data_IF_044513330673
#
_entry.id   IF_044513330673
#
_cell.length_a   1.000
_cell.length_b   1.000
_cell.length_c   1.000
_cell.angle_alpha   90.00
_cell.angle_beta   90.00
_cell.angle_gamma   90.00
#
_symmetry.space_group_name_H-M   'P 1'
#
loop_
_entity.id
_entity.type
_entity.pdbx_description
1 polymer ?
#
# COMPACT_ATOMS: atom_id res chain seq x y z
N UNK A 1 -68.49 -21.15 -0.94
CA UNK A 1 -67.67 -21.79 -2.21
C UNK A 1 -66.26 -20.47 -2.24
N UNK A 2 -65.58 -20.78 -1.07
CA UNK A 2 -64.42 -19.63 -0.95
C UNK A 2 -63.31 -19.91 -2.14
N UNK A 3 -63.06 -18.56 -3.09
CA UNK A 3 -61.90 -18.62 -3.65
C UNK A 3 -60.36 -18.82 -2.39
N UNK A 4 -59.80 -19.53 -2.77
CA UNK A 4 -58.78 -19.79 -2.10
C UNK A 4 -57.42 -18.27 -3.05
N UNK A 5 -56.53 -17.37 -2.05
CA UNK A 5 -56.05 -16.55 -3.10
C UNK A 5 -54.31 -17.16 -3.82
N UNK A 6 -54.20 -17.02 -4.19
CA UNK A 6 -52.91 -18.06 -4.82
C UNK A 6 -51.69 -17.29 -3.81
N UNK A 7 -51.13 -18.50 -3.08
CA UNK A 7 -50.22 -18.38 -1.89
C UNK A 7 -48.76 -17.52 -3.21
N UNK A 8 -48.50 -16.22 -2.37
CA UNK A 8 -47.44 -15.02 -2.85
C UNK A 8 -46.08 -16.55 -2.44
N UNK A 9 -46.05 -16.78 -1.96
CA UNK A 9 -44.48 -17.42 -1.32
C UNK A 9 -43.91 -18.87 -1.72
N UNK A 10 -42.96 -18.15 -3.07
CA UNK A 10 -42.42 -19.08 -3.42
C UNK A 10 -41.67 -18.83 -4.99
N UNK A 11 -40.94 -16.83 -4.43
CA UNK A 11 -40.02 -16.47 -5.78
C UNK A 11 -39.01 -16.96 -5.01
N UNK A 12 -38.48 -17.81 -5.65
CA UNK A 12 -36.83 -18.55 -5.80
C UNK A 12 -36.02 -17.26 -5.02
N UNK A 13 -35.49 -17.67 -4.35
CA UNK A 13 -33.92 -17.93 -3.04
C UNK A 13 -32.89 -18.27 -4.14
N UNK A 14 -33.05 -17.84 -5.30
CA UNK A 14 -31.25 -17.15 -5.73
C UNK A 14 -30.50 -15.79 -6.54
N UNK A 15 -31.43 -14.78 -5.81
CA UNK A 15 -29.87 -13.77 -5.31
C UNK A 15 -28.75 -15.15 -5.42
N UNK A 16 -27.77 -15.42 -6.13
CA UNK A 16 -26.64 -15.24 -5.95
C UNK A 16 -25.43 -14.18 -4.89
N UNK A 17 -25.69 -14.57 -3.67
CA UNK A 17 -25.06 -14.49 -2.47
C UNK A 17 -23.69 -13.84 -3.19
N UNK A 18 -23.08 -13.29 -3.80
CA UNK A 18 -21.92 -12.27 -3.84
C UNK A 18 -21.39 -12.28 -2.59
N UNK A 19 -20.33 -12.83 -1.75
CA UNK A 19 -19.99 -12.00 -0.91
C UNK A 19 -19.76 -10.68 -0.61
N UNK A 20 -20.44 -10.45 0.31
CA UNK A 20 -20.19 -8.81 0.14
C UNK A 20 -18.92 -8.32 0.58
N UNK A 21 -17.60 -8.07 -0.09
CA UNK A 21 -16.57 -8.05 0.47
C UNK A 21 -16.44 -6.81 0.88
N UNK A 22 -15.89 -6.26 2.28
CA UNK A 22 -16.26 -5.46 2.67
C UNK A 22 -15.00 -4.38 2.10
N UNK A 23 -14.07 -4.59 1.11
CA UNK A 23 -12.93 -4.19 0.71
C UNK A 23 -13.20 -4.45 -1.01
N UNK A 24 -12.86 -3.48 -1.49
CA UNK A 24 -12.38 -3.14 -3.44
C UNK A 24 -11.37 -3.83 -3.82
N UNK A 25 -11.09 -4.95 -3.68
CA UNK A 25 -10.33 -5.89 -4.14
C UNK A 25 -9.63 -5.55 -5.27
N UNK A 26 -10.41 -4.86 -6.29
CA UNK A 26 -10.29 -3.93 -7.77
C UNK A 26 -9.43 -3.03 -7.36
N UNK A 27 -9.65 -1.83 -6.29
CA UNK A 27 -8.60 -0.94 -6.07
C UNK A 27 -7.78 -0.93 -5.11
N UNK A 28 -7.48 -2.05 -4.64
CA UNK A 28 -6.30 -2.69 -3.75
C UNK A 28 -5.20 -3.43 -4.80
N UNK A 29 -6.14 -4.22 -5.63
CA UNK A 29 -4.61 -4.62 -7.00
C UNK A 29 -4.30 -3.63 -7.68
N UNK A 30 -5.33 -2.69 -8.23
CA UNK A 30 -5.12 -1.26 -9.00
C UNK A 30 -3.73 -0.85 -8.27
N UNK A 31 -3.59 -0.29 -7.03
CA UNK A 31 -2.35 0.71 -5.80
C UNK A 31 -1.20 -0.32 -5.68
N UNK A 32 -1.78 -1.57 -5.48
CA UNK A 32 -0.66 -2.64 -5.55
C UNK A 32 0.37 -2.72 -6.80
N UNK A 33 -0.30 -2.49 -7.99
CA UNK A 33 0.36 -3.17 -9.09
C UNK A 33 1.09 -1.66 -9.59
N UNK A 34 0.33 -0.51 -9.34
CA UNK A 34 1.13 0.76 -9.35
C UNK A 34 2.26 1.02 -8.79
N UNK A 35 2.24 0.68 -7.05
CA UNK A 35 3.61 0.28 -6.61
C UNK A 35 4.46 -0.59 -6.57
N UNK A 36 4.19 -1.26 -7.16
CA UNK A 36 5.40 -2.29 -8.14
C UNK A 36 5.72 -2.19 -9.53
N UNK A 37 5.02 -1.20 -9.99
CA UNK A 37 5.79 -0.32 -11.15
C UNK A 37 6.62 0.42 -10.54
N UNK A 38 6.21 1.51 -9.38
CA UNK A 38 6.73 1.91 -9.05
C UNK A 38 8.31 1.73 -8.38
N UNK A 39 8.13 0.84 -7.84
CA UNK A 39 9.45 0.06 -7.46
C UNK A 39 10.21 -0.75 -8.40
N UNK A 40 9.83 -0.99 -9.42
CA UNK A 40 10.70 -1.49 -10.83
C UNK A 40 11.29 0.01 -11.24
N UNK A 41 10.63 0.82 -11.33
CA UNK A 41 11.70 1.99 -11.59
C UNK A 41 12.17 2.64 -10.63
N UNK A 42 12.11 2.53 -9.65
CA UNK A 42 13.44 2.73 -8.56
C UNK A 42 14.40 2.22 -8.13
N UNK A 43 14.27 0.81 -8.45
CA UNK A 43 15.33 -0.19 -8.99
C UNK A 43 16.19 -0.19 -9.73
N UNK A 44 15.55 0.60 -11.24
CA UNK A 44 16.15 1.18 -12.36
C UNK A 44 17.04 2.15 -11.74
N UNK A 45 16.62 2.96 -11.28
CA UNK A 45 16.95 4.10 -10.23
C UNK A 45 18.65 3.73 -9.50
N UNK A 46 18.00 3.16 -8.63
CA UNK A 46 19.13 2.54 -7.61
C UNK A 46 20.61 2.37 -8.12
N UNK A 47 20.33 1.21 -9.09
CA UNK A 47 21.17 0.17 -9.47
C UNK A 47 21.35 0.06 -11.25
N UNK A 48 21.63 1.11 -12.18
CA UNK A 48 21.45 0.81 -13.53
C UNK A 48 22.67 0.15 -13.59
N UNK A 49 23.46 -0.18 -12.74
CA UNK A 49 25.02 -0.53 -13.38
C UNK A 49 24.71 -2.43 -13.19
N UNK A 50 23.42 -2.86 -12.80
CA UNK A 50 22.77 -4.01 -13.17
C UNK A 50 22.28 -4.23 -14.89
N UNK A 51 22.23 -2.99 -15.27
CA UNK A 51 22.27 -2.69 -16.99
C UNK A 51 23.51 -2.63 -17.88
N UNK A 52 24.48 -2.66 -17.16
CA UNK A 52 25.75 -2.92 -18.36
C UNK A 52 26.09 -1.27 -18.53
N UNK A 53 25.46 -0.20 -18.18
CA UNK A 53 25.44 1.23 -18.47
C UNK A 53 26.70 1.78 -18.00
N UNK A 54 27.65 2.14 -18.93
CA UNK A 54 28.87 2.93 -18.87
C UNK A 54 29.03 3.71 -17.94
N UNK A 55 30.27 3.78 -16.96
CA UNK A 55 29.79 4.99 -15.80
C UNK A 55 30.00 6.86 -16.12
N UNK A 56 28.80 6.75 -17.35
CA UNK A 56 29.10 8.38 -17.93
C UNK A 56 28.40 9.31 -16.98
N UNK A 57 28.91 10.40 -16.11
CA UNK A 57 29.06 11.13 -15.04
C UNK A 57 27.03 11.50 -15.57
N UNK A 58 26.62 11.52 -16.96
CA UNK A 58 25.32 12.08 -17.18
C UNK A 58 24.24 11.01 -16.80
N UNK A 59 24.99 9.88 -17.29
CA UNK A 59 23.62 8.77 -16.25
C UNK A 59 23.66 8.81 -15.14
N UNK A 60 24.59 9.54 -14.17
CA UNK A 60 24.39 9.36 -12.25
C UNK A 60 23.36 10.44 -12.04
N UNK A 61 22.98 11.89 -12.86
CA UNK A 61 21.77 12.39 -12.71
C UNK A 61 20.65 11.89 -13.10
N UNK A 62 20.41 11.64 -14.41
CA UNK A 62 19.08 10.97 -15.00
C UNK A 62 18.74 9.81 -14.05
N UNK A 63 19.78 9.01 -13.49
CA UNK A 63 19.63 8.15 -12.32
C UNK A 63 18.99 8.29 -11.16
N UNK A 64 19.06 9.35 -10.52
CA UNK A 64 18.90 9.89 -8.98
C UNK A 64 17.27 10.49 -9.73
N UNK A 65 17.26 11.14 -10.61
CA UNK A 65 15.67 11.34 -11.09
C UNK A 65 15.29 10.36 -11.09
N UNK A 66 15.36 9.07 -12.01
CA UNK A 66 14.32 8.37 -12.10
C UNK A 66 14.09 7.57 -10.70
N UNK A 67 15.05 7.52 -9.65
CA UNK A 67 14.77 6.69 -8.93
C UNK A 67 14.24 7.41 -7.65
N UNK A 68 13.92 9.23 -7.76
CA UNK A 68 13.00 9.91 -6.72
C UNK A 68 11.37 9.46 -7.68
N UNK A 69 11.41 9.34 -9.17
CA UNK A 69 9.99 9.45 -9.85
C UNK A 69 9.58 7.76 -9.55
N UNK A 70 10.51 7.15 -9.25
CA UNK A 70 10.14 5.86 -8.49
C UNK A 70 9.56 5.28 -7.57
N UNK A 71 10.38 6.17 -6.26
CA UNK A 71 9.92 6.91 -5.29
C UNK A 71 8.42 7.34 -4.95
N UNK A 72 8.24 8.19 -6.02
CA UNK A 72 7.06 9.14 -6.04
C UNK A 72 5.90 7.93 -6.13
N UNK A 73 5.92 7.35 -7.78
CA UNK A 73 5.00 6.23 -7.69
C UNK A 73 4.71 5.69 -6.81
N UNK A 74 5.87 4.82 -5.71
CA UNK A 74 5.36 3.71 -4.97
C UNK A 74 4.34 4.42 -3.48
N UNK A 75 4.67 6.12 -3.60
CA UNK A 75 4.71 6.86 -2.46
C UNK A 75 2.99 6.70 -2.66
N UNK A 76 2.19 6.82 -4.34
CA UNK A 76 0.95 6.96 -4.76
C UNK A 76 0.39 5.70 -4.63
N UNK A 77 1.13 4.38 -5.04
CA UNK A 77 0.39 3.56 -5.33
C UNK A 77 0.17 2.84 -3.95
N UNK A 78 1.25 3.27 -2.90
CA UNK A 78 1.36 2.71 -1.20
C UNK A 78 -0.36 3.21 -0.94
N UNK A 79 -0.26 4.58 -1.08
CA UNK A 79 -1.59 5.26 -0.63
C UNK A 79 -2.86 4.93 -0.92
N UNK A 80 -3.27 4.95 -1.98
CA UNK A 80 -4.04 4.22 -3.23
C UNK A 80 -4.75 2.65 -2.60
N UNK A 81 -3.49 1.59 -2.63
CA UNK A 81 -3.58 0.39 -1.81
C UNK A 81 -4.12 0.26 -0.62
N UNK A 82 -3.33 0.92 0.43
CA UNK A 82 -3.49 0.90 1.74
C UNK A 82 -4.75 1.73 2.08
N UNK A 83 -4.86 2.73 0.91
CA UNK A 83 -6.16 3.58 1.79
C UNK A 83 -7.79 2.36 1.16
N UNK A 84 -7.50 1.90 0.23
CA UNK A 84 -8.77 0.62 0.10
C UNK A 84 -8.74 -0.12 0.82
N UNK A 85 -7.97 -0.21 2.08
CA UNK A 85 -8.05 -0.96 2.96
C UNK A 85 -9.01 -0.87 4.38
N UNK A 86 -8.67 0.66 4.24
CA UNK A 86 -9.92 1.36 5.04
C UNK A 86 -11.08 1.77 4.41
N UNK A 87 -11.44 0.94 3.42
CA UNK A 87 -12.80 0.88 2.89
C UNK A 87 -14.09 1.33 3.83
N UNK A 88 -14.89 1.99 3.75
CA UNK A 88 -15.90 2.81 4.50
C UNK A 88 -16.17 2.37 5.69
N UNK A 89 -14.60 2.60 6.34
CA UNK A 89 -14.07 3.20 7.97
C UNK A 89 -13.34 4.77 7.65
N UNK A 90 -13.34 5.48 8.60
CA UNK A 90 -12.61 6.51 9.20
C UNK A 90 -11.31 5.96 9.43
N UNK A 91 -10.19 6.59 8.62
CA UNK A 91 -8.66 6.19 9.46
C UNK A 91 -8.78 6.70 10.50
N UNK A 92 -7.80 5.72 10.89
CA UNK A 92 -7.29 6.22 12.45
C UNK A 92 -6.32 7.19 12.44
N UNK A 93 -5.81 7.96 13.44
CA UNK A 93 -5.45 8.94 13.70
C UNK A 93 -3.89 9.04 12.96
N UNK A 94 -3.66 7.43 13.95
CA UNK A 94 -2.49 6.69 13.51
C UNK A 94 -1.94 7.16 11.44
N UNK A 95 -3.46 6.93 10.87
CA UNK A 95 -3.10 6.64 9.64
C UNK A 95 -3.17 8.08 9.16
N UNK A 96 -3.74 9.13 9.40
CA UNK A 96 -3.44 9.88 8.67
C UNK A 96 -2.33 11.20 9.49
N UNK A 97 -1.77 10.72 10.45
CA UNK A 97 -0.45 10.90 10.42
C UNK A 97 0.80 10.38 9.66
N UNK A 98 0.52 9.22 9.54
CA UNK A 98 1.19 8.26 8.27
C UNK A 98 1.62 8.69 7.21
N UNK A 99 0.16 9.14 6.84
CA UNK A 99 0.46 9.80 5.56
C UNK A 99 1.25 11.28 6.00
N UNK A 100 0.87 11.81 6.58
CA UNK A 100 2.01 13.16 6.67
C UNK A 100 3.42 12.91 6.79
N UNK A 101 3.78 11.57 7.54
CA UNK A 101 5.15 11.48 7.42
C UNK A 101 5.42 10.63 5.85
N UNK A 102 4.90 10.22 5.32
CA UNK A 102 5.02 9.61 3.57
C UNK A 102 5.58 10.59 3.25
N UNK A 103 4.48 11.76 3.36
CA UNK A 103 4.82 13.08 2.41
C UNK A 103 5.86 13.93 2.93
N UNK A 104 6.30 14.05 4.10
CA UNK A 104 7.66 14.66 4.55
C UNK A 104 8.77 13.85 4.26
N UNK A 105 9.11 12.34 4.46
CA UNK A 105 9.62 11.31 3.98
C UNK A 105 10.45 11.48 2.57
N UNK A 106 8.99 11.78 1.79
CA UNK A 106 9.44 11.23 -0.05
C UNK A 106 9.72 13.31 -0.03
N UNK A 107 9.51 14.60 0.62
CA UNK A 107 9.78 16.05 0.45
C UNK A 107 11.88 15.95 1.09
N UNK A 108 12.04 15.07 2.08
CA UNK A 108 13.52 14.86 2.47
C UNK A 108 14.22 14.06 1.40
N UNK A 109 13.48 13.07 0.80
CA UNK A 109 14.49 12.19 0.16
C UNK A 109 14.62 12.72 -1.36
N UNK A 110 13.38 13.92 -2.01
CA UNK A 110 13.82 14.72 -3.02
C UNK A 110 14.78 15.36 -3.20
N UNK A 111 14.57 16.36 -2.11
CA UNK A 111 15.60 17.51 -1.35
C UNK A 111 17.45 17.10 -0.85
N UNK A 112 17.12 16.02 -0.27
CA UNK A 112 18.59 15.11 -0.11
C UNK A 112 18.79 14.34 -1.41
N UNK A 113 17.99 14.38 -1.94
CA UNK A 113 18.66 12.86 -3.67
C UNK A 113 19.26 13.88 -4.79
N UNK A 114 18.66 15.27 -4.77
CA UNK A 114 18.76 16.30 -5.75
C UNK A 114 19.97 17.65 -5.44
N UNK A 115 20.51 17.07 -3.91
CA UNK A 115 21.11 18.68 -3.77
C UNK A 115 22.43 18.90 -4.18
N UNK A 116 22.90 18.37 -4.99
CA UNK A 116 23.80 18.96 -6.22
C UNK A 116 23.06 19.58 -7.28
N UNK A 117 21.72 19.21 -7.51
CA UNK A 117 21.20 20.33 -8.72
C UNK A 117 20.39 21.08 -8.87
N UNK A 118 20.31 21.27 -6.90
CA UNK A 118 20.20 22.63 -6.39
C UNK A 118 21.21 23.51 -5.95
N UNK A 119 22.55 22.79 -6.33
CA UNK A 119 23.80 24.16 -5.93
C UNK A 119 24.03 23.93 -4.72
N UNK A 120 23.86 22.96 -3.76
CA UNK A 120 23.81 23.22 -1.95
C UNK A 120 24.88 21.79 -1.84
N UNK A 121 24.82 21.02 -2.94
CA UNK A 121 25.89 19.63 -2.84
C UNK A 121 27.16 19.98 -3.38
N UNK A 122 27.86 18.97 -2.49
CA UNK A 122 29.48 19.23 -2.30
C UNK A 122 29.95 19.21 -3.21
N UNK A 123 29.65 19.07 -4.41
CA UNK A 123 30.31 18.91 -5.74
C UNK A 123 29.94 19.51 -6.66
N UNK A 124 30.08 21.09 -7.10
CA UNK A 124 29.81 21.55 -8.16
C UNK A 124 30.54 20.90 -9.26
N UNK A 125 30.26 20.84 -10.18
CA UNK A 125 30.63 20.50 -11.87
C UNK A 125 32.06 21.03 -12.01
N UNK A 126 33.20 20.28 -12.05
CA UNK A 126 33.53 19.47 -13.67
C UNK A 126 33.76 18.23 -13.02
N UNK A 127 33.73 17.56 -12.16
CA UNK A 127 34.30 16.41 -11.88
C UNK A 127 33.16 15.10 -11.73
N UNK A 128 33.39 13.97 -11.49
CA UNK A 128 32.33 13.06 -11.93
C UNK A 128 31.41 13.25 -10.95
N UNK A 129 29.92 13.25 -11.55
CA UNK A 129 28.70 13.39 -9.95
C UNK A 129 29.09 11.80 -8.97
N UNK A 130 29.53 11.90 -8.06
CA UNK A 130 29.44 11.29 -6.86
C UNK A 130 28.42 11.32 -5.90
N UNK A 131 27.34 10.73 -5.91
CA UNK A 131 26.33 10.58 -4.80
C UNK A 131 27.18 10.60 -3.61
N UNK A 132 26.89 11.96 -3.08
CA UNK A 132 27.65 12.22 -1.68
C UNK A 132 27.14 11.35 -0.82
N UNK A 133 27.98 10.72 0.19
CA UNK A 133 27.96 9.95 1.77
C UNK A 133 26.74 10.69 2.32
N UNK A 134 27.22 12.09 2.72
CA UNK A 134 25.41 12.81 3.00
C UNK A 134 24.19 12.81 2.50
N UNK A 135 24.26 12.95 0.53
CA UNK A 135 23.29 12.71 0.42
C UNK A 135 22.75 11.31 0.54
N UNK A 136 23.46 9.88 0.21
CA UNK A 136 22.74 9.05 0.29
C UNK A 136 21.93 8.84 1.73
N UNK A 137 22.67 9.00 2.96
CA UNK A 137 22.00 9.46 4.41
C UNK A 137 20.88 10.07 4.53
N UNK A 138 20.78 11.47 3.49
CA UNK A 138 19.52 12.13 3.79
C UNK A 138 18.51 11.32 3.01
N UNK A 139 18.67 10.92 1.81
CA UNK A 139 17.85 9.80 1.18
C UNK A 139 17.15 8.59 2.34
N UNK A 140 18.43 7.81 2.83
CA UNK A 140 18.03 6.82 3.57
C UNK A 140 17.14 7.60 4.94
N UNK A 141 17.16 8.42 5.29
CA UNK A 141 16.25 9.00 6.04
C UNK A 141 14.74 9.39 5.80
N UNK A 142 14.68 9.55 4.41
CA UNK A 142 13.87 10.23 4.40
C UNK A 142 12.79 8.05 3.64
N UNK A 143 13.53 7.30 3.31
CA UNK A 143 13.27 6.24 3.53
C UNK A 143 12.38 5.70 4.14
N UNK A 144 13.48 5.69 5.34
CA UNK A 144 12.80 5.50 6.63
C UNK A 144 11.26 5.67 6.79
N UNK A 145 11.07 7.48 6.83
CA UNK A 145 10.28 7.73 7.14
C UNK A 145 8.94 7.66 6.32
N UNK A 146 9.33 7.13 5.12
CA UNK A 146 8.06 6.80 4.50
C UNK A 146 7.48 5.21 4.70
N UNK A 147 9.16 4.58 5.29
CA UNK A 147 8.05 2.90 5.63
C UNK A 147 7.42 2.98 6.58
N UNK A 148 8.39 3.53 7.83
CA UNK A 148 7.71 4.33 9.23
C UNK A 148 6.35 4.88 8.87
N UNK A 149 5.64 5.57 7.93
CA UNK A 149 4.71 6.22 7.39
C UNK A 149 3.52 5.48 7.15
N UNK A 150 4.19 4.63 5.91
CA UNK A 150 3.33 3.02 5.62
C UNK A 150 2.59 2.51 6.72
N UNK A 151 3.92 2.24 7.59
CA UNK A 151 3.80 1.40 8.70
C UNK A 151 2.22 1.74 9.03
N UNK A 152 2.16 2.74 9.37
CA UNK A 152 1.36 3.82 10.44
C UNK A 152 -0.15 3.73 9.76
N UNK A 153 0.04 3.38 8.05
CA UNK A 153 -1.22 3.45 7.65
C UNK A 153 -1.86 2.09 7.79
N UNK A 154 -1.42 1.26 8.26
CA UNK A 154 -2.13 -0.30 8.21
C UNK A 154 -3.14 -0.61 8.84
N UNK A 155 -4.07 -1.01 8.78
CA UNK A 155 -5.51 -1.25 9.66
C UNK A 155 -5.03 -2.45 10.84
N UNK A 156 -4.04 -2.23 11.65
CA UNK A 156 -3.65 -3.37 12.63
C UNK A 156 -4.88 -4.21 13.58
N UNK A 157 -6.06 -3.85 13.45
CA UNK A 157 -6.70 -4.07 14.42
C UNK A 157 -8.77 -4.72 13.70
N UNK A 158 -8.58 -5.39 12.39
CA UNK A 158 -9.59 -5.67 12.07
C UNK A 158 -10.37 -7.30 11.99
N UNK A 159 -9.53 -8.08 12.46
CA UNK A 159 -10.18 -9.24 12.97
C UNK A 159 -10.80 -9.54 13.79
N UNK A 160 -12.67 -9.14 13.91
CA UNK A 160 -13.74 -9.13 14.40
C UNK A 160 -13.74 -10.91 14.64
N UNK A 161 -13.22 -11.34 15.33
CA UNK A 161 -13.79 -13.27 15.68
C UNK A 161 -15.63 -13.07 15.98
N UNK A 162 -16.03 -13.53 14.93
CA UNK A 162 -17.60 -14.24 14.60
C UNK A 162 -18.15 -14.11 15.92
N UNK A 163 -18.86 -12.77 16.16
CA UNK A 163 -19.98 -12.88 17.45
C UNK A 163 -20.68 -14.07 17.62
N UNK A 164 -20.30 -14.66 18.22
CA UNK A 164 -20.93 -16.51 18.40
C UNK A 164 -22.33 -15.80 18.81
N UNK A 165 -23.18 -16.06 18.12
CA UNK A 165 -24.80 -15.38 18.39
C UNK A 165 -24.95 -16.09 19.77
N UNK A 166 -25.89 -15.42 20.47
CA UNK A 166 -25.93 -15.97 21.90
C UNK A 166 -27.74 -16.53 21.44
N UNK A 167 -27.52 -16.67 20.44
CA UNK A 167 -29.32 -16.62 20.01
C UNK A 167 -29.76 -18.26 19.33
N UNK A 168 -28.08 -18.73 18.93
CA UNK A 168 -27.63 -20.47 17.81
C UNK A 168 -28.31 -20.68 18.97
N UNK A 169 -29.06 -21.93 18.73
CA UNK A 169 -29.52 -22.60 19.88
C UNK A 169 -28.66 -24.10 20.27
N UNK A 170 -28.12 -24.50 20.96
CA UNK A 170 -27.19 -25.54 21.30
C UNK A 170 -27.24 -26.87 20.26
N UNK A 171 -26.08 -26.61 20.06
CA UNK A 171 -26.05 -28.28 18.76
C UNK A 171 -26.54 -29.06 19.25
N UNK A 172 -27.07 -29.56 18.09
CA UNK A 172 -28.66 -31.18 18.65
C UNK A 172 -27.26 -31.80 19.40
N UNK A 173 -27.73 -32.39 20.42
CA UNK A 173 -26.97 -33.14 21.05
C UNK A 173 -26.54 -34.70 20.42
N UNK A 174 -25.24 -34.80 20.27
CA UNK A 174 -24.91 -35.74 20.02
C UNK A 174 -25.84 -37.33 20.61
N UNK A 175 -26.41 -37.80 18.83
CA UNK A 175 -26.91 -39.05 19.69
C UNK A 175 -26.50 -39.90 20.71
N UNK A 176 -26.76 -39.99 22.06
CA UNK A 176 -26.21 -40.87 23.20
C UNK A 176 -26.27 -42.00 21.67
N UNK A 177 -25.12 -42.98 22.16
CA UNK A 177 -24.97 -44.05 21.85
C UNK A 177 -25.23 -44.77 23.11
N UNK A 178 -26.37 -45.58 22.33
CA UNK A 178 -27.46 -46.39 23.44
C UNK A 178 -26.49 -47.70 23.03
N UNK A 179 -25.42 -48.27 24.47
CA UNK A 179 -24.55 -49.40 24.21
C UNK A 179 -25.47 -49.65 25.12
N UNK A 180 -26.31 -50.89 25.49
CA UNK A 180 -26.64 -52.47 25.54
C UNK A 180 -25.41 -52.82 25.58
#
# INVERSE_FOLDING_TARGET
MTRLAPDPALSTSNQSAKPDRPYSVRRIRFGLTTTLIGFAIFLLGTKPSVFGLDRSPIIGFVQIAVFIVGLAVICLGGYISLMALWNRQSPSIAADFGQRMVATGFVVAVFTGMADVFGFGSHPLPGVPFFGSWQARGVMIGEALIAIGFLLLVPYGQHKPAEENPAAPPPPSAPQSESD
#
